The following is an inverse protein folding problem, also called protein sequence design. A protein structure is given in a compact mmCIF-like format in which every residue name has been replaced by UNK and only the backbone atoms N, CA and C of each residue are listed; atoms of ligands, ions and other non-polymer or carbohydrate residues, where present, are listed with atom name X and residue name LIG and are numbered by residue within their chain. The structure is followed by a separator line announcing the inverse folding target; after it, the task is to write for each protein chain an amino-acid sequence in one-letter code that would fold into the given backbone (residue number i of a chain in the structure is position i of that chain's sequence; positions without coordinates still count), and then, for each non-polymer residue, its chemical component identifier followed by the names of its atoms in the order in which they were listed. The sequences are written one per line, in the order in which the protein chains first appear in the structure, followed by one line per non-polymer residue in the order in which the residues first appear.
data_IF_341032726175
#
_entry.id   IF_341032726175
#
_cell.length_a   1.000
_cell.length_b   1.000
_cell.length_c   1.000
_cell.angle_alpha   90.00
_cell.angle_beta   90.00
_cell.angle_gamma   90.00
#
_symmetry.space_group_name_H-M   'P 1'
#
loop_
_entity.id
_entity.type
_entity.pdbx_description
1 polymer ?
#
# COMPACT_ATOMS: atom_id res chain seq x y z
N UNK A 1 2.69 17.56 20.98
CA UNK A 1 3.43 16.28 20.98
C UNK A 1 2.19 15.80 19.46
N UNK A 2 3.01 14.70 18.85
CA UNK A 2 2.73 13.76 17.68
C UNK A 2 2.07 12.51 18.59
N UNK A 3 1.26 12.14 18.62
CA UNK A 3 0.50 11.13 18.83
C UNK A 3 0.88 10.04 18.54
N UNK A 4 1.29 8.64 18.88
CA UNK A 4 2.36 7.56 18.47
C UNK A 4 1.36 6.86 17.28
N UNK A 5 1.97 6.59 16.51
CA UNK A 5 1.53 5.84 15.36
C UNK A 5 2.30 4.34 15.18
N UNK A 6 1.38 3.36 15.44
CA UNK A 6 1.59 1.93 15.72
C UNK A 6 1.78 1.04 13.87
N UNK A 7 2.87 0.60 13.13
CA UNK A 7 2.54 0.11 11.99
C UNK A 7 2.47 -1.64 12.08
N UNK A 8 1.39 -2.19 11.73
CA UNK A 8 0.61 -3.72 12.20
C UNK A 8 0.70 -4.31 10.76
N UNK A 9 1.29 -5.64 10.32
CA UNK A 9 0.43 -6.17 9.33
C UNK A 9 -0.97 -6.99 9.94
N UNK A 10 -1.60 -6.66 8.57
CA UNK A 10 -2.72 -7.78 8.51
C UNK A 10 -2.95 -9.21 8.68
N UNK A 11 -3.08 -9.60 9.68
CA UNK A 11 -3.13 -10.96 10.00
C UNK A 11 -4.63 -11.74 9.37
N UNK A 12 -5.40 -11.35 9.22
CA UNK A 12 -6.87 -11.40 8.94
C UNK A 12 -8.25 -10.24 8.53
N UNK A 13 -8.67 -10.65 7.89
CA UNK A 13 -9.63 -9.33 7.07
C UNK A 13 -11.01 -9.75 8.23
N UNK A 14 -11.37 -8.33 9.15
CA UNK A 14 -12.30 -7.89 10.19
C UNK A 14 -12.82 -6.83 9.32
N UNK A 15 -14.39 -7.04 10.16
CA UNK A 15 -15.07 -6.12 9.69
C UNK A 15 -14.51 -3.92 10.00
N UNK A 16 -13.63 -4.45 11.02
CA UNK A 16 -12.90 -2.77 11.11
C UNK A 16 -12.13 -2.76 10.20
N UNK A 17 -11.82 -3.71 9.42
CA UNK A 17 -10.36 -3.25 8.41
C UNK A 17 -11.28 -3.37 6.67
N UNK A 18 -12.61 -3.84 6.93
CA UNK A 18 -13.39 -3.24 5.83
C UNK A 18 -13.85 -1.74 6.10
N UNK A 19 -14.22 -1.37 7.41
CA UNK A 19 -14.86 -0.16 7.70
C UNK A 19 -13.58 1.25 7.37
N UNK A 20 -12.15 0.40 7.60
CA UNK A 20 -11.28 1.16 7.11
C UNK A 20 -11.15 1.18 6.32
N UNK A 21 -10.80 0.36 5.21
CA UNK A 21 -10.77 0.75 4.21
C UNK A 21 -12.25 1.46 2.73
N UNK A 22 -12.98 1.18 3.43
CA UNK A 22 -14.31 1.69 3.12
C UNK A 22 -14.71 3.55 2.88
N UNK A 23 -13.34 3.89 3.86
CA UNK A 23 -13.28 5.39 3.88
C UNK A 23 -11.75 5.43 3.99
N UNK A 24 -10.93 5.01 3.74
CA UNK A 24 -9.47 5.39 2.74
C UNK A 24 -9.48 5.06 1.53
N UNK A 25 -10.26 4.32 0.85
CA UNK A 25 -10.01 3.68 -0.71
C UNK A 25 -10.57 5.17 -1.04
N UNK A 26 -11.56 5.77 -1.07
CA UNK A 26 -11.99 6.81 -1.80
C UNK A 26 -11.35 8.07 -1.93
N UNK A 27 -10.48 8.16 -0.88
CA UNK A 27 -9.36 9.42 -0.41
C UNK A 27 -8.11 8.97 -1.46
N UNK A 28 -7.86 7.90 -1.80
CA UNK A 28 -6.85 7.43 -3.10
C UNK A 28 -6.96 7.05 -4.53
N UNK A 29 -8.66 7.11 -4.43
CA UNK A 29 -9.08 6.69 -6.12
C UNK A 29 -10.32 6.96 -6.06
N UNK A 30 -10.85 6.58 -7.66
CA UNK A 30 -12.19 6.08 -7.72
C UNK A 30 -12.59 4.77 -7.85
N UNK A 31 -12.05 3.72 -7.26
CA UNK A 31 -12.20 2.40 -7.21
C UNK A 31 -12.64 2.36 -5.60
N UNK A 32 -13.66 1.16 -6.52
CA UNK A 32 -14.67 0.71 -4.83
C UNK A 32 -14.14 0.01 -3.97
N UNK A 33 -13.86 0.43 -2.43
CA UNK A 33 -13.46 -0.10 -1.78
C UNK A 33 -14.22 -1.84 -1.81
N UNK A 34 -13.20 -2.69 -1.27
CA UNK A 34 -12.96 -4.30 -1.47
C UNK A 34 -14.19 -3.90 -0.07
N UNK A 35 -14.64 -5.56 -0.30
CA UNK A 35 -15.38 -5.92 0.88
C UNK A 35 -14.88 -7.15 1.37
N UNK A 36 -15.36 -7.45 2.39
CA UNK A 36 -14.64 -8.59 3.09
C UNK A 36 -14.36 -9.97 2.55
N UNK A 37 -14.49 -10.42 1.59
CA UNK A 37 -14.36 -11.29 0.91
C UNK A 37 -13.27 -10.85 0.05
N UNK A 38 -13.70 -9.87 -0.81
CA UNK A 38 -11.71 -9.71 -1.53
C UNK A 38 -10.80 -9.43 -0.42
N UNK A 39 -11.13 -8.41 0.98
CA UNK A 39 -10.33 -8.50 1.60
C UNK A 39 -9.98 -9.68 2.14
N UNK A 40 -10.16 -10.62 2.92
CA UNK A 40 -9.75 -12.12 3.00
C UNK A 40 -8.88 -12.59 1.86
N UNK A 41 -9.26 -12.89 0.37
CA UNK A 41 -8.25 -12.85 -0.59
C UNK A 41 -7.16 -11.98 -0.51
N UNK A 42 -7.01 -10.71 -0.27
CA UNK A 42 -5.95 -9.80 -0.48
C UNK A 42 -5.45 -10.22 0.74
N UNK A 43 -5.65 -10.26 2.05
CA UNK A 43 -4.91 -10.73 3.21
C UNK A 43 -4.04 -11.65 3.40
N UNK A 44 -4.91 -12.72 2.58
CA UNK A 44 -4.50 -14.69 3.08
C UNK A 44 -3.32 -14.71 1.39
N UNK A 45 -3.65 -13.66 0.78
CA UNK A 45 -2.45 -13.78 -0.69
C UNK A 45 -1.01 -14.28 0.09
N UNK A 46 0.07 -15.21 -0.23
CA UNK A 46 1.42 -15.07 0.13
C UNK A 46 2.51 -14.00 -0.23
N UNK A 47 1.88 -13.25 -1.38
CA UNK A 47 2.35 -12.03 -2.23
C UNK A 47 2.22 -10.94 -1.11
N UNK A 48 1.26 -10.64 -0.67
CA UNK A 48 0.51 -9.38 0.00
C UNK A 48 1.06 -9.32 1.48
N UNK A 49 1.14 -8.48 1.70
CA UNK A 49 1.57 -7.75 3.16
C UNK A 49 0.73 -6.95 3.53
N UNK A 50 -0.44 -6.37 3.96
CA UNK A 50 -1.28 -5.51 4.04
C UNK A 50 -0.70 -4.83 5.53
N UNK A 51 0.27 -3.55 5.36
CA UNK A 51 0.47 -2.42 6.36
C UNK A 51 -0.79 -1.61 6.79
N UNK A 52 -1.16 -1.77 7.99
CA UNK A 52 -1.88 -0.84 8.74
C UNK A 52 -1.41 0.05 9.63
N UNK A 53 -1.56 1.51 9.60
CA UNK A 53 -1.22 2.42 10.42
C UNK A 53 -2.36 3.05 11.76
N UNK A 54 -2.44 2.53 12.67
CA UNK A 54 -2.81 2.51 13.93
C UNK A 54 -2.95 3.35 14.33
N UNK A 55 -3.21 4.60 14.80
CA UNK A 55 -3.49 6.16 16.10
C UNK A 55 -3.66 5.44 17.24
N UNK A 56 -2.72 5.44 18.11
CA UNK A 56 -2.77 4.80 19.15
C UNK A 56 -3.69 5.55 20.01
N UNK A 57 -4.17 6.87 20.23
CA UNK A 57 -4.82 7.68 21.23
C UNK A 57 -6.57 6.95 20.21
N UNK A 58 -6.64 7.00 19.35
CA UNK A 58 -8.10 7.17 19.25
C UNK A 58 -8.19 5.42 18.68
N UNK A 59 -7.24 4.82 18.37
CA UNK A 59 -7.70 2.82 17.94
C UNK A 59 -7.93 2.52 16.59
N UNK A 60 -7.73 3.82 16.04
CA UNK A 60 -8.37 3.79 14.40
C UNK A 60 -6.77 3.63 13.52
N UNK A 61 -7.69 2.62 12.49
CA UNK A 61 -6.59 2.69 11.09
C UNK A 61 -6.37 4.01 10.52
N UNK A 62 -5.48 4.67 10.61
CA UNK A 62 -5.13 5.75 9.72
C UNK A 62 -4.63 5.90 8.56
N UNK A 63 -3.97 4.80 8.20
CA UNK A 63 -3.45 4.54 7.15
C UNK A 63 -3.31 3.26 6.44
N UNK A 64 -3.11 2.97 5.21
CA UNK A 64 -2.66 1.91 4.74
C UNK A 64 -1.23 1.89 3.63
N UNK A 65 -1.02 0.49 3.45
CA UNK A 65 0.06 0.63 2.43
C UNK A 65 0.38 -1.19 2.27
N UNK A 66 0.15 -1.50 0.43
CA UNK A 66 0.21 -2.75 0.45
C UNK A 66 1.76 -3.09 -0.37
N UNK A 67 2.06 -4.10 0.73
CA UNK A 67 3.22 -4.79 0.20
C UNK A 67 3.35 -5.62 -0.90
N UNK A 68 3.56 -6.10 -1.84
CA UNK A 68 3.70 -7.06 -3.23
C UNK A 68 4.73 -7.33 -3.38
N UNK A 69 5.40 -8.76 -2.97
CA UNK A 69 6.69 -9.77 -3.48
C UNK A 69 6.18 -11.01 -4.03
N UNK A 70 7.19 -10.77 -5.14
CA UNK A 70 7.57 -11.76 -6.20
C UNK A 70 8.38 -12.09 -6.99
N UNK A 71 9.07 -13.32 -6.80
CA UNK A 71 10.17 -14.00 -7.24
C UNK A 71 9.90 -14.29 -9.11
N UNK A 72 10.55 -13.24 -9.82
CA UNK A 72 11.00 -13.30 -11.43
C UNK A 72 11.88 -14.19 -11.66
N UNK A 73 12.09 -14.45 -12.85
CA UNK A 73 13.49 -15.19 -12.92
C UNK A 73 14.87 -14.38 -12.49
N UNK A 74 14.57 -13.12 -12.66
CA UNK A 74 15.74 -12.21 -12.53
C UNK A 74 15.84 -12.03 -11.40
N UNK A 75 15.46 -11.87 -10.23
CA UNK A 75 15.18 -11.47 -8.92
C UNK A 75 13.74 -11.98 -8.15
N UNK A 76 13.84 -11.65 -6.73
CA UNK A 76 12.96 -11.33 -6.06
C UNK A 76 12.59 -9.78 -5.94
N UNK A 77 11.71 -9.50 -6.45
CA UNK A 77 10.99 -7.60 -6.17
C UNK A 77 9.60 -8.09 -5.42
N UNK A 78 9.86 -6.73 -4.97
CA UNK A 78 8.72 -5.56 -4.35
C UNK A 78 7.91 -4.38 -4.87
N UNK A 79 6.56 -4.66 -4.67
CA UNK A 79 6.21 -3.22 -5.13
C UNK A 79 5.25 -2.58 -4.10
N UNK A 80 5.28 -1.32 -4.23
CA UNK A 80 4.05 -0.82 -2.57
C UNK A 80 3.17 -0.47 -3.70
N UNK A 81 2.40 -0.35 -3.40
CA UNK A 81 0.59 -0.09 -3.92
C UNK A 81 -0.52 0.46 -3.11
N UNK A 82 -1.26 1.30 -3.36
CA UNK A 82 -2.36 1.60 -2.73
C UNK A 82 -2.00 2.50 -1.56
N UNK A 83 -0.82 2.84 -1.30
CA UNK A 83 -0.23 3.88 -0.01
C UNK A 83 -1.51 4.79 -0.17
N UNK A 84 -2.69 5.32 1.18
CA UNK A 84 -2.85 6.08 1.20
C UNK A 84 -3.20 6.29 2.98
N UNK A 85 -3.58 7.86 3.85
CA UNK A 85 -3.01 7.92 4.34
C UNK A 85 -4.40 9.20 4.88
N UNK A 86 -5.47 8.62 6.28
CA UNK A 86 -6.39 9.49 6.14
C UNK A 86 -6.59 11.25 6.14
N UNK A 87 -6.87 11.79 5.64
CA UNK A 87 -6.89 13.33 5.12
C UNK A 87 -6.35 13.93 6.78
N UNK A 88 -7.39 13.46 7.79
CA UNK A 88 -7.04 13.89 9.19
C UNK A 88 -5.85 13.63 10.11
N UNK A 89 -5.08 12.31 9.29
CA UNK A 89 -3.74 12.53 10.05
C UNK A 89 -2.68 12.29 9.48
N UNK A 90 -2.87 13.28 8.42
CA UNK A 90 -1.28 14.05 7.22
C UNK A 90 -1.11 14.52 8.10
N UNK A 91 0.60 15.03 7.80
CA UNK A 91 1.29 15.49 8.44
C UNK A 91 2.26 15.11 9.58
N UNK A 92 1.87 13.89 10.05
CA UNK A 92 2.20 12.85 11.38
C UNK A 92 2.99 11.87 11.06
N UNK A 93 3.60 11.52 10.09
CA UNK A 93 4.51 10.93 9.83
C UNK A 93 3.71 9.40 8.96
N UNK A 94 2.84 9.26 8.79
CA UNK A 94 2.43 8.20 8.91
C UNK A 94 2.78 7.34 7.77
N UNK A 95 2.44 8.04 6.17
CA UNK A 95 3.58 7.46 4.95
C UNK A 95 4.72 7.19 5.63
N UNK A 96 5.30 7.86 5.89
CA UNK A 96 6.64 7.50 6.00
C UNK A 96 6.89 5.97 7.32
N UNK A 97 6.23 6.26 7.77
CA UNK A 97 6.26 4.97 9.12
C UNK A 97 5.67 3.79 8.29
N UNK A 98 5.07 3.67 6.99
CA UNK A 98 4.27 2.57 6.72
C UNK A 98 5.59 2.40 5.27
N UNK A 99 5.96 3.18 4.64
CA UNK A 99 7.04 3.54 3.48
C UNK A 99 8.53 2.41 3.83
N UNK A 100 8.70 2.85 5.38
CA UNK A 100 9.99 1.91 6.36
C UNK A 100 9.74 0.85 6.14
N UNK A 101 8.36 0.58 7.15
CA UNK A 101 8.80 -1.07 6.93
C UNK A 101 8.18 -1.55 6.30
N UNK A 102 7.91 -1.23 5.30
CA UNK A 102 7.23 -2.13 3.63
C UNK A 102 8.79 -2.18 3.40
N UNK A 103 9.65 -1.33 3.44
CA UNK A 103 11.12 -1.53 2.54
C UNK A 103 11.76 -2.58 3.68
N UNK A 104 11.33 -2.40 5.25
CA UNK A 104 12.13 -3.07 6.00
C UNK A 104 11.67 -5.00 5.81
N UNK A 105 10.72 -5.34 5.72
CA UNK A 105 9.74 -6.45 4.87
C UNK A 105 10.09 -7.12 3.61
N UNK A 106 10.48 -5.93 2.73
CA UNK A 106 10.86 -6.47 1.55
C UNK A 106 12.50 -6.78 1.52
N UNK A 107 13.45 -5.91 1.97
CA UNK A 107 14.62 -6.57 2.13
C UNK A 107 14.92 -8.11 2.84
N UNK A 108 14.01 -8.28 4.22
CA UNK A 108 13.76 -9.86 4.77
C UNK A 108 13.27 -10.44 4.17
N UNK A 109 12.64 -10.39 3.01
CA UNK A 109 12.13 -11.37 1.96
C UNK A 109 13.09 -11.21 1.03
N UNK A 110 14.27 -10.53 0.52
CA UNK A 110 15.45 -10.81 0.14
C UNK A 110 15.03 -10.27 -1.53
N UNK A 111 14.46 -8.87 -1.37
CA UNK A 111 14.14 -8.14 -2.48
C UNK A 111 14.97 -7.67 -3.01
N UNK A 112 15.32 -7.79 -4.45
CA UNK A 112 16.27 -7.07 -4.84
C UNK A 112 16.11 -5.78 -4.40
N UNK A 113 14.97 -5.18 -5.13
CA UNK A 113 13.90 -3.89 -4.99
C UNK A 113 12.94 -3.64 -4.74
N UNK A 114 12.38 -2.76 -4.52
CA UNK A 114 11.14 -2.06 -4.31
C UNK A 114 10.64 -0.90 -4.97
N UNK A 115 9.76 -1.12 -5.97
CA UNK A 115 9.42 -0.47 -7.03
C UNK A 115 7.72 0.70 -6.73
N UNK A 116 7.70 1.55 -6.47
CA UNK A 116 6.29 2.11 -6.88
C UNK A 116 5.91 2.81 -8.20
N UNK A 117 4.92 3.52 -8.54
CA UNK A 117 4.52 4.40 -9.51
C UNK A 117 4.01 5.41 -8.50
N UNK A 118 3.68 6.93 -8.60
CA UNK A 118 3.52 7.96 -8.51
C UNK A 118 2.74 8.97 -9.01
N UNK A 119 2.00 9.52 -9.22
CA UNK A 119 1.56 10.68 -10.22
C UNK A 119 2.38 11.92 -9.75
N UNK A 120 3.06 12.64 -11.06
CA UNK A 120 3.51 14.20 -10.45
C UNK A 120 3.12 15.19 -9.66
N UNK A 121 1.53 15.06 -9.51
CA UNK A 121 0.61 16.21 -8.96
C UNK A 121 0.70 15.75 -7.29
N UNK A 122 0.93 14.17 -7.29
CA UNK A 122 0.97 13.89 -5.36
C UNK A 122 2.56 14.30 -5.01
N UNK A 123 2.89 15.46 -4.80
CA UNK A 123 4.26 16.30 -4.86
C UNK A 123 4.31 15.95 -3.41
N UNK A 124 3.80 15.91 -2.41
CA UNK A 124 4.20 15.48 -0.63
C UNK A 124 4.87 14.14 -0.95
N UNK A 125 3.99 13.15 -1.36
CA UNK A 125 4.45 11.55 -1.92
C UNK A 125 5.99 11.17 -2.21
N UNK A 126 5.91 12.06 -3.54
CA UNK A 126 7.30 12.35 -4.06
C UNK A 126 8.31 13.05 -3.26
N UNK A 127 8.05 13.67 -2.51
CA UNK A 127 9.08 14.17 -1.83
C UNK A 127 9.54 13.34 -0.79
N UNK A 128 8.47 12.83 0.07
CA UNK A 128 8.70 11.59 1.01
C UNK A 128 9.57 10.56 0.11
N UNK A 129 8.90 10.03 -0.81
CA UNK A 129 9.76 8.87 -1.62
C UNK A 129 11.46 9.14 -1.83
N UNK A 130 11.59 10.09 -2.43
CA UNK A 130 13.30 10.57 -2.25
C UNK A 130 13.46 10.91 -1.10
N UNK A 131 13.01 11.39 -0.05
CA UNK A 131 13.66 11.22 1.13
C UNK A 131 14.38 9.86 2.02
N UNK A 132 13.40 8.79 1.33
CA UNK A 132 13.81 7.78 1.90
C UNK A 132 14.23 6.81 1.00
N UNK A 133 14.98 7.56 -0.09
CA UNK A 133 15.95 6.77 -1.29
C UNK A 133 15.44 6.47 -2.28
N UNK A 134 14.24 6.65 -2.29
CA UNK A 134 13.79 6.09 -4.02
C UNK A 134 14.25 7.17 -4.91
N UNK A 135 15.01 6.46 -6.30
CA UNK A 135 15.46 7.08 -7.26
C UNK A 135 14.39 6.81 -8.38
N UNK A 136 14.16 7.72 -8.81
CA UNK A 136 13.03 8.31 -9.94
C UNK A 136 14.17 7.51 -11.39
N UNK A 137 13.24 6.77 -11.66
CA UNK A 137 13.81 5.81 -13.03
C UNK A 137 13.31 6.58 -14.53
N UNK A 138 14.68 6.08 -15.24
CA UNK A 138 14.13 6.81 -16.55
C UNK A 138 13.23 5.70 -17.85
N UNK A 139 12.14 5.38 -17.06
CA UNK A 139 11.35 3.51 -17.80
C UNK A 139 9.91 4.26 -18.04
N UNK A 140 9.54 3.45 -18.89
CA UNK A 140 8.24 4.02 -19.36
C UNK A 140 7.67 2.93 -18.34
N UNK A 141 6.13 3.28 -18.17
CA UNK A 141 5.09 2.52 -17.53
C UNK A 141 3.86 2.41 -18.70
N UNK A 142 3.27 1.34 -19.14
CA UNK A 142 1.95 0.84 -20.20
C UNK A 142 1.49 0.15 -19.24
N UNK A 143 0.61 0.89 -19.74
CA UNK A 143 -1.09 0.49 -18.94
C UNK A 143 -2.14 -0.30 -20.30
N UNK A 144 -2.13 -1.60 -20.37
CA UNK A 144 -3.38 -2.02 -20.61
C UNK A 144 -4.68 -2.75 -19.97
N UNK A 145 -5.65 -2.03 -20.68
CA UNK A 145 -6.62 -2.27 -19.87
C UNK A 145 -7.69 -2.99 -20.03
N UNK A 146 -7.57 -4.28 -19.16
CA UNK A 146 -8.34 -5.50 -19.89
C UNK A 146 -9.97 -5.17 -19.72
N UNK A 147 -10.88 -5.67 -20.52
CA UNK A 147 -12.16 -5.15 -21.41
C UNK A 147 -13.04 -6.37 -20.86
N UNK A 148 -14.40 -6.76 -20.33
CA UNK A 148 -15.24 -7.73 -20.43
C UNK A 148 -14.64 -8.72 -21.72
N UNK A 149 -14.40 -8.00 -22.98
CA UNK A 149 -14.13 -8.51 -24.06
C UNK A 149 -12.88 -9.50 -24.13
N UNK A 150 -12.04 -9.21 -23.83
CA UNK A 150 -10.25 -9.98 -23.28
C UNK A 150 -10.56 -11.15 -22.39
N UNK A 151 -11.92 -11.51 -21.97
CA UNK A 151 -11.95 -12.34 -20.66
C UNK A 151 -12.43 -13.78 -21.74
N UNK A 152 -12.33 -14.97 -21.23
CA UNK A 152 -12.73 -15.82 -21.51
C UNK A 152 -14.38 -16.08 -21.02
N UNK A 153 -15.08 -16.82 -21.99
CA UNK A 153 -16.54 -16.97 -21.63
C UNK A 153 -16.04 -17.66 -19.97
N UNK A 154 -17.53 -17.02 -19.32
CA UNK A 154 -17.52 -18.34 -18.07
C UNK A 154 -17.80 -19.66 -18.56
#
# INVERSE_FOLDING_TARGET
MTQPIEIRAAIEATEELAAAFARLIPQLSAAMPPDLAALREIVASPSNTVLLAYDLASGKIVGTLTLVVCRIPTAIRAWIEDVVVDAAARGRGVGEALTREGLRLAAERGAASVELTSRPAREAANRLYERLGFVRRATNVYRYSVTAADRPPA
#
